data_IF_337993443377
#
_entry.id   IF_337993443377
#
_cell.length_a   1.000
_cell.length_b   1.000
_cell.length_c   1.000
_cell.angle_alpha   90.00
_cell.angle_beta   90.00
_cell.angle_gamma   90.00
#
_symmetry.space_group_name_H-M   'P 1'
#
loop_
_entity.id
_entity.type
_entity.pdbx_description
1 polymer ?
#
# COMPACT_ATOMS: atom_id res chain seq x y z
N UNK A 1 -93.91 13.45 47.14
CA UNK A 1 -92.66 13.79 46.51
C UNK A 1 -92.32 12.08 46.00
N UNK A 2 -92.90 11.99 45.12
CA UNK A 2 -92.48 11.98 43.55
C UNK A 2 -92.03 10.51 43.58
N UNK A 3 -92.68 10.06 42.79
CA UNK A 3 -92.30 8.30 41.85
C UNK A 3 -91.71 8.62 40.51
N UNK A 4 -90.37 8.19 40.23
CA UNK A 4 -90.02 8.26 38.68
C UNK A 4 -90.88 7.60 38.01
N UNK A 5 -91.02 7.59 36.33
CA UNK A 5 -91.36 6.31 35.32
C UNK A 5 -90.71 5.52 34.92
N UNK A 6 -91.47 4.66 34.31
CA UNK A 6 -90.41 3.29 34.01
C UNK A 6 -90.38 3.95 32.81
N UNK A 7 -88.64 3.52 32.19
CA UNK A 7 -87.94 3.81 30.96
C UNK A 7 -88.66 2.76 29.86
N UNK A 8 -88.03 3.05 28.53
CA UNK A 8 -89.05 2.32 27.48
C UNK A 8 -88.22 0.64 27.10
N UNK A 9 -89.29 -0.19 27.09
CA UNK A 9 -88.53 -2.01 26.60
C UNK A 9 -88.08 -1.67 25.38
N UNK A 10 -86.44 -2.09 25.44
CA UNK A 10 -85.44 -2.08 24.47
C UNK A 10 -86.60 -3.44 23.06
N UNK A 11 -86.35 -3.37 21.87
CA UNK A 11 -86.40 -4.39 20.71
C UNK A 11 -85.54 -5.45 20.22
N UNK A 12 -86.09 -6.53 20.34
CA UNK A 12 -84.89 -7.58 19.98
C UNK A 12 -84.37 -7.10 17.92
N UNK A 13 -82.87 -6.98 18.32
CA UNK A 13 -82.17 -6.94 17.41
C UNK A 13 -82.28 -7.98 16.72
N UNK A 14 -82.38 -8.55 15.47
CA UNK A 14 -82.46 -9.94 14.79
C UNK A 14 -80.91 -9.46 14.03
N UNK A 15 -80.00 -9.91 14.48
CA UNK A 15 -78.66 -10.27 13.99
C UNK A 15 -79.10 -11.55 13.00
N UNK A 16 -78.91 -10.91 11.39
CA UNK A 16 -79.23 -11.35 10.60
C UNK A 16 -77.55 -11.48 9.92
N UNK A 17 -77.43 -13.24 9.84
CA UNK A 17 -75.66 -13.75 9.67
C UNK A 17 -75.36 -13.38 8.44
N UNK A 18 -74.40 -12.47 8.29
CA UNK A 18 -74.21 -12.04 6.83
C UNK A 18 -72.96 -12.93 6.46
N UNK A 19 -72.47 -14.04 5.88
CA UNK A 19 -71.72 -14.92 5.63
C UNK A 19 -70.95 -13.68 4.62
N UNK A 20 -70.60 -13.10 4.88
CA UNK A 20 -68.97 -12.49 4.10
C UNK A 20 -67.74 -13.16 4.72
N UNK A 21 -67.77 -14.31 3.52
CA UNK A 21 -66.48 -14.40 3.06
C UNK A 21 -65.33 -13.66 2.42
N UNK A 22 -64.20 -13.38 3.29
CA UNK A 22 -63.02 -12.33 3.39
C UNK A 22 -62.13 -13.21 2.22
N UNK A 23 -62.76 -13.16 1.12
CA UNK A 23 -61.70 -13.75 0.17
C UNK A 23 -60.36 -12.84 0.29
N UNK A 24 -59.29 -13.23 0.10
CA UNK A 24 -57.89 -12.42 -0.33
C UNK A 24 -58.04 -12.28 -2.09
N UNK A 25 -57.41 -10.97 -2.57
CA UNK A 25 -57.71 -10.49 -4.06
C UNK A 25 -56.36 -11.62 -4.66
N UNK A 26 -56.69 -11.80 -5.48
CA UNK A 26 -55.78 -12.96 -6.29
C UNK A 26 -54.81 -12.02 -6.64
N UNK A 27 -53.36 -13.00 -6.93
CA UNK A 27 -52.17 -12.12 -7.23
C UNK A 27 -51.92 -12.13 -8.76
N UNK A 28 -51.27 -11.08 -9.05
CA UNK A 28 -50.97 -10.89 -10.49
C UNK A 28 -50.58 -12.39 -11.22
N UNK A 29 -49.49 -13.03 -11.02
CA UNK A 29 -49.18 -14.64 -11.25
C UNK A 29 -50.20 -15.65 -10.90
N UNK A 30 -51.43 -15.79 -10.23
CA UNK A 30 -52.17 -16.09 -10.05
C UNK A 30 -53.26 -15.97 -11.54
N UNK A 31 -53.82 -14.70 -11.58
CA UNK A 31 -53.94 -14.25 -12.83
C UNK A 31 -54.12 -15.02 -13.97
N UNK A 32 -52.61 -15.27 -14.45
CA UNK A 32 -51.62 -15.17 -15.39
C UNK A 32 -52.01 -17.12 -16.11
N UNK A 33 -51.33 -17.41 -14.69
CA UNK A 33 -51.76 -19.15 -14.48
C UNK A 33 -53.13 -19.61 -14.40
N UNK A 34 -53.96 -18.87 -14.52
CA UNK A 34 -55.82 -19.28 -14.51
C UNK A 34 -55.69 -18.87 -16.32
N UNK A 35 -55.07 -18.00 -16.82
CA UNK A 35 -55.17 -18.02 -18.19
C UNK A 35 -54.15 -18.57 -18.85
N UNK A 36 -53.32 -19.17 -18.79
CA UNK A 36 -52.18 -20.42 -19.37
C UNK A 36 -52.87 -21.41 -18.69
N UNK A 37 -53.25 -22.17 -20.27
CA UNK A 37 -53.71 -23.66 -20.38
C UNK A 37 -53.04 -24.39 -20.33
N UNK A 38 -51.43 -24.61 -20.43
CA UNK A 38 -50.55 -25.18 -19.62
C UNK A 38 -50.46 -25.16 -18.48
N UNK A 39 -50.08 -24.43 -17.94
CA UNK A 39 -50.62 -24.28 -16.00
C UNK A 39 -51.82 -24.34 -15.78
N UNK A 40 -53.06 -24.08 -15.98
CA UNK A 40 -54.10 -25.60 -15.46
C UNK A 40 -54.00 -26.48 -15.47
N UNK A 41 -53.32 -26.94 -16.93
CA UNK A 41 -53.17 -28.50 -17.44
C UNK A 41 -52.73 -29.07 -15.80
N UNK A 42 -51.55 -28.61 -15.84
CA UNK A 42 -50.17 -29.20 -14.81
C UNK A 42 -50.94 -28.56 -13.33
N UNK A 43 -52.23 -27.66 -12.81
CA UNK A 43 -52.21 -27.80 -11.75
C UNK A 43 -53.55 -28.62 -11.93
N UNK A 44 -54.11 -29.27 -12.77
CA UNK A 44 -55.57 -30.43 -12.80
C UNK A 44 -54.78 -31.68 -12.45
N UNK A 45 -53.76 -31.66 -13.04
CA UNK A 45 -52.79 -33.00 -12.95
C UNK A 45 -52.48 -33.41 -11.57
N UNK A 46 -51.79 -32.60 -10.89
CA UNK A 46 -51.14 -31.95 -9.44
C UNK A 46 -52.51 -32.69 -8.95
N UNK A 47 -53.36 -32.10 -8.81
CA UNK A 47 -54.87 -31.86 -8.11
C UNK A 47 -55.44 -33.41 -8.16
N UNK A 48 -55.33 -33.93 -8.86
CA UNK A 48 -55.87 -35.15 -9.15
C UNK A 48 -55.87 -36.36 -8.06
N UNK A 49 -56.44 -36.58 -7.87
CA UNK A 49 -56.45 -37.65 -6.52
C UNK A 49 -57.29 -39.38 -6.95
N UNK A 50 -56.53 -40.06 -6.92
CA UNK A 50 -57.34 -41.53 -7.18
C UNK A 50 -56.65 -42.08 -8.85
N UNK A 51 -55.65 -42.62 -8.83
CA UNK A 51 -54.34 -43.78 -9.72
C UNK A 51 -53.56 -43.78 -8.65
N UNK A 52 -52.77 -44.80 -8.69
CA UNK A 52 -51.78 -45.62 -8.11
C UNK A 52 -50.04 -44.46 -8.53
N UNK A 53 -50.31 -43.80 -9.76
CA UNK A 53 -49.65 -42.37 -9.79
C UNK A 53 -49.73 -41.39 -9.98
N UNK A 54 -49.13 -40.65 -8.87
CA UNK A 54 -49.04 -38.83 -8.70
C UNK A 54 -48.09 -38.59 -9.47
N UNK A 55 -48.61 -37.47 -10.43
CA UNK A 55 -48.03 -36.20 -11.10
C UNK A 55 -47.13 -35.83 -10.41
N UNK A 56 -45.63 -36.48 -10.86
CA UNK A 56 -44.30 -35.23 -10.04
C UNK A 56 -43.86 -34.76 -11.40
N UNK A 57 -43.45 -33.49 -11.65
CA UNK A 57 -42.89 -32.84 -12.55
C UNK A 57 -41.65 -32.77 -12.46
N UNK A 58 -41.24 -33.89 -13.82
CA UNK A 58 -39.92 -33.62 -14.22
C UNK A 58 -39.34 -32.25 -14.23
N UNK A 59 -38.91 -31.72 -13.93
CA UNK A 59 -37.99 -30.37 -13.89
C UNK A 59 -37.71 -29.84 -14.78
N UNK A 60 -36.65 -28.91 -15.12
CA UNK A 60 -36.13 -28.50 -16.23
C UNK A 60 -35.24 -29.23 -16.66
N UNK A 61 -34.78 -30.27 -17.34
CA UNK A 61 -34.24 -31.20 -18.10
C UNK A 61 -32.43 -29.91 -18.08
N UNK A 62 -32.36 -28.57 -18.82
CA UNK A 62 -31.07 -28.35 -18.34
C UNK A 62 -30.76 -27.97 -17.13
N UNK A 63 -31.45 -27.96 -16.43
CA UNK A 63 -30.74 -27.25 -14.81
C UNK A 63 -30.75 -28.62 -13.69
N UNK A 64 -29.24 -28.94 -13.33
CA UNK A 64 -29.27 -30.25 -12.82
C UNK A 64 -30.23 -29.82 -11.21
N UNK A 65 -30.55 -30.75 -10.80
CA UNK A 65 -31.45 -30.67 -9.37
C UNK A 65 -30.78 -30.60 -8.73
N UNK A 66 -31.28 -29.39 -7.69
CA UNK A 66 -30.53 -28.76 -6.44
C UNK A 66 -29.61 -29.78 -5.27
N UNK A 67 -29.59 -31.15 -5.01
CA UNK A 67 -29.52 -32.19 -4.58
C UNK A 67 -28.19 -32.61 -5.37
N UNK A 68 -28.07 -32.13 -6.77
CA UNK A 68 -27.08 -33.12 -7.13
C UNK A 68 -25.92 -31.99 -7.13
N UNK A 69 -24.66 -33.17 -7.49
CA UNK A 69 -23.57 -32.55 -7.03
C UNK A 69 -23.53 -31.65 -8.42
N UNK A 70 -23.96 -31.37 -9.58
CA UNK A 70 -23.65 -30.85 -11.08
C UNK A 70 -24.77 -29.35 -10.56
N UNK A 71 -25.05 -29.23 -9.25
CA UNK A 71 -26.13 -28.21 -9.01
C UNK A 71 -25.07 -26.98 -8.60
N UNK A 72 -25.03 -26.24 -9.47
CA UNK A 72 -24.00 -24.65 -8.75
C UNK A 72 -25.44 -23.74 -9.13
N UNK A 73 -25.74 -22.82 -7.62
CA UNK A 73 -26.16 -21.64 -7.14
C UNK A 73 -25.43 -20.95 -9.05
N UNK A 74 -26.56 -19.84 -9.18
CA UNK A 74 -26.64 -18.52 -10.18
C UNK A 74 -25.10 -17.94 -10.09
N UNK A 75 -25.69 -17.95 -8.38
CA UNK A 75 -24.36 -16.58 -8.03
C UNK A 75 -22.45 -17.64 -8.30
N UNK A 76 -22.53 -18.74 -8.26
CA UNK A 76 -22.02 -19.69 -8.38
C UNK A 76 -21.04 -19.98 -9.98
N UNK A 77 -21.90 -19.98 -10.56
CA UNK A 77 -22.20 -20.23 -11.59
C UNK A 77 -21.42 -18.78 -12.67
N UNK A 78 -21.71 -17.88 -12.20
CA UNK A 78 -21.50 -16.54 -12.70
C UNK A 78 -20.82 -15.68 -11.93
N UNK A 79 -19.56 -15.40 -12.16
CA UNK A 79 -19.53 -13.77 -11.62
C UNK A 79 -20.57 -12.41 -11.45
N UNK A 80 -20.98 -12.53 -10.42
CA UNK A 80 -22.59 -10.94 -10.60
C UNK A 80 -21.70 -9.66 -10.62
N UNK A 81 -20.56 -9.87 -9.92
CA UNK A 81 -19.64 -8.88 -9.46
C UNK A 81 -18.52 -8.27 -10.51
N UNK A 82 -19.26 -7.97 -11.95
CA UNK A 82 -18.17 -7.49 -12.67
C UNK A 82 -17.49 -6.04 -11.66
N UNK A 83 -18.69 -5.07 -11.07
CA UNK A 83 -17.72 -4.32 -10.73
C UNK A 83 -16.48 -4.15 -10.05
N UNK A 84 -16.54 -5.31 -9.37
CA UNK A 84 -15.11 -5.52 -8.47
C UNK A 84 -14.02 -6.59 -9.50
N UNK A 85 -14.54 -7.01 -10.13
CA UNK A 85 -13.47 -7.77 -11.31
C UNK A 85 -12.65 -6.41 -12.24
N UNK A 86 -13.35 -5.41 -12.52
CA UNK A 86 -13.11 -4.10 -13.22
C UNK A 86 -12.44 -3.20 -12.15
N UNK A 87 -12.64 -2.95 -10.67
CA UNK A 87 -11.73 -2.36 -10.03
C UNK A 87 -10.56 -3.20 -9.60
N UNK A 88 -10.45 -4.54 -9.67
CA UNK A 88 -9.18 -5.18 -9.84
C UNK A 88 -8.19 -5.21 -10.66
N UNK A 89 -8.85 -4.79 -11.74
CA UNK A 89 -7.94 -5.18 -13.23
C UNK A 89 -7.15 -3.55 -12.70
N UNK A 90 -7.99 -2.71 -12.81
CA UNK A 90 -7.65 -1.26 -12.63
C UNK A 90 -6.79 -0.65 -11.17
N UNK A 91 -6.59 -1.64 -10.64
CA UNK A 91 -5.69 -1.68 -9.19
C UNK A 91 -4.56 -2.39 -9.32
N UNK A 92 -4.31 -3.66 -10.39
CA UNK A 92 -3.59 -4.15 -11.02
C UNK A 92 -2.67 -3.40 -11.95
N UNK A 93 -3.20 -2.60 -12.87
CA UNK A 93 -2.73 -1.87 -13.68
C UNK A 93 -2.06 -0.97 -13.09
N UNK A 94 -2.51 0.13 -12.20
CA UNK A 94 -2.00 0.95 -11.34
C UNK A 94 -0.42 0.18 -10.51
N UNK A 95 -0.78 -1.03 -9.53
CA UNK A 95 0.17 -1.18 -9.55
C UNK A 95 1.32 -1.36 -10.41
N UNK A 96 1.01 -2.01 -11.39
CA UNK A 96 2.16 -2.61 -12.70
C UNK A 96 2.80 -1.46 -12.55
N UNK A 97 2.29 -0.52 -13.21
CA UNK A 97 2.63 1.58 -13.58
C UNK A 97 3.94 1.82 -12.44
N UNK A 98 3.33 1.49 -10.98
CA UNK A 98 4.02 2.13 -9.87
C UNK A 98 5.50 1.08 -9.32
N UNK A 99 5.36 -0.13 -10.14
CA UNK A 99 6.54 -1.28 -9.56
C UNK A 99 7.22 -0.98 -10.52
N UNK A 100 6.82 0.02 -12.27
CA UNK A 100 7.74 0.12 -13.36
C UNK A 100 8.65 1.79 -12.68
N UNK A 101 7.76 2.72 -12.00
CA UNK A 101 8.39 3.85 -11.28
C UNK A 101 9.59 3.82 -10.73
N UNK A 102 9.10 2.95 -9.20
CA UNK A 102 9.93 2.48 -8.61
C UNK A 102 10.81 1.74 -8.74
N UNK A 103 11.39 0.98 -9.55
CA UNK A 103 12.25 0.09 -10.20
C UNK A 103 13.36 1.31 -10.80
N UNK A 104 12.76 2.02 -11.80
CA UNK A 104 13.16 3.12 -12.30
C UNK A 104 13.79 4.69 -11.64
N UNK A 105 13.32 4.40 -10.52
CA UNK A 105 13.75 5.26 -8.90
C UNK A 105 15.15 4.79 -8.58
N UNK A 106 15.15 3.37 -8.05
CA UNK A 106 16.07 2.66 -7.70
C UNK A 106 17.09 2.92 -8.68
N UNK A 107 17.01 2.53 -9.69
CA UNK A 107 17.69 2.23 -10.69
C UNK A 107 18.71 3.98 -11.07
N UNK A 108 17.74 4.97 -11.11
CA UNK A 108 18.89 6.25 -11.24
C UNK A 108 19.37 6.48 -9.96
N UNK A 109 19.11 6.25 -8.80
CA UNK A 109 19.52 6.47 -7.73
C UNK A 109 20.66 5.83 -7.49
N UNK A 110 21.30 4.58 -7.81
CA UNK A 110 22.10 3.86 -7.99
C UNK A 110 23.06 4.56 -8.86
N UNK A 111 22.64 4.58 -9.93
CA UNK A 111 23.46 5.35 -10.64
C UNK A 111 23.85 6.84 -10.27
N UNK A 112 23.33 7.63 -9.61
CA UNK A 112 23.83 8.86 -9.27
C UNK A 112 24.87 8.97 -7.97
N UNK A 113 24.37 7.48 -6.92
CA UNK A 113 25.39 7.27 -5.72
C UNK A 113 26.70 6.60 -6.49
N UNK A 114 26.87 5.86 -7.07
CA UNK A 114 27.90 5.70 -8.01
C UNK A 114 28.63 6.77 -8.72
N UNK A 115 28.24 8.10 -9.50
CA UNK A 115 28.50 8.97 -9.83
C UNK A 115 29.34 9.46 -8.78
N UNK A 116 28.76 9.67 -7.66
CA UNK A 116 28.97 10.08 -6.37
C UNK A 116 30.26 9.91 -5.64
N UNK A 117 30.31 8.47 -5.71
CA UNK A 117 31.20 7.57 -5.11
C UNK A 117 32.44 7.79 -5.91
N UNK A 118 32.76 7.67 -7.82
CA UNK A 118 33.75 7.80 -8.09
C UNK A 118 34.36 9.46 -8.25
N UNK A 119 33.45 10.43 -7.70
CA UNK A 119 34.24 11.50 -7.79
C UNK A 119 34.65 11.81 -6.60
N UNK A 120 33.97 11.10 -5.55
CA UNK A 120 35.15 11.28 -4.38
C UNK A 120 36.15 10.58 -3.94
N UNK A 121 35.84 9.84 -4.90
CA UNK A 121 37.58 9.09 -4.86
C UNK A 121 38.36 9.46 -5.53
N UNK A 122 37.93 10.31 -6.96
CA UNK A 122 38.78 11.02 -7.71
C UNK A 122 38.94 12.25 -6.57
N UNK A 123 38.43 13.09 -6.09
CA UNK A 123 39.04 14.31 -5.16
C UNK A 123 39.74 13.84 -3.52
N UNK A 124 39.64 12.64 -3.05
CA UNK A 124 40.15 11.92 -1.99
C UNK A 124 41.70 11.44 -2.78
N UNK A 125 41.96 11.04 -4.34
CA UNK A 125 43.13 10.62 -4.86
C UNK A 125 44.07 11.87 -4.66
N UNK A 126 43.03 12.92 -5.70
CA UNK A 126 43.92 14.58 -5.52
C UNK A 126 44.25 14.91 -4.33
N UNK A 127 43.70 15.08 -3.61
CA UNK A 127 43.74 15.80 -2.20
C UNK A 127 45.30 14.74 -1.53
N UNK A 128 45.76 13.47 -1.96
CA UNK A 128 46.23 13.42 -1.20
C UNK A 128 47.37 13.24 -1.99
N UNK A 129 47.70 13.78 -2.98
CA UNK A 129 48.19 14.28 -3.68
C UNK A 129 48.54 15.35 -3.63
N UNK A 130 48.11 16.17 -3.56
CA UNK A 130 48.64 17.70 -2.87
C UNK A 130 48.82 17.61 -1.84
N UNK A 131 48.72 17.04 -1.23
CA UNK A 131 49.56 16.98 0.60
C UNK A 131 50.55 16.21 0.83
N UNK A 132 51.07 15.38 -0.43
CA UNK A 132 52.30 14.76 -0.54
C UNK A 132 53.24 15.98 -1.15
N UNK A 133 52.71 16.82 -2.14
CA UNK A 133 53.37 17.86 -2.91
C UNK A 133 53.61 18.82 -1.90
N UNK A 134 52.57 19.77 -1.11
CA UNK A 134 53.02 20.55 0.03
C UNK A 134 53.81 19.62 1.13
N UNK A 135 54.17 17.95 1.34
CA UNK A 135 54.89 17.98 2.01
C UNK A 135 56.29 18.05 1.74
N UNK A 136 56.01 17.67 0.34
CA UNK A 136 57.83 17.82 -0.61
C UNK A 136 58.16 19.64 -0.63
N UNK A 137 57.16 20.33 -0.80
CA UNK A 137 57.65 21.88 -0.87
C UNK A 137 58.22 21.87 0.83
N UNK A 138 57.24 21.79 1.98
CA UNK A 138 57.84 22.14 2.76
C UNK A 138 59.28 21.48 3.24
N UNK A 139 59.31 19.88 2.99
CA UNK A 139 60.68 19.73 3.36
C UNK A 139 61.90 20.73 2.44
N UNK A 140 61.70 20.80 1.02
CA UNK A 140 62.77 21.36 0.36
C UNK A 140 63.10 22.78 1.07
N UNK A 141 61.80 23.19 0.95
CA UNK A 141 62.08 24.89 1.88
C UNK A 141 62.46 24.76 2.96
N UNK A 142 62.42 24.09 3.90
CA UNK A 142 63.50 23.74 5.26
C UNK A 142 64.96 23.16 4.88
N UNK A 143 65.05 22.82 4.42
CA UNK A 143 66.69 22.34 3.48
C UNK A 143 66.97 23.17 3.10
N UNK A 144 66.65 23.97 2.12
CA UNK A 144 67.22 25.43 1.79
C UNK A 144 67.74 26.59 2.94
N UNK A 145 66.47 26.46 4.04
CA UNK A 145 66.69 27.31 4.80
C UNK A 145 68.02 26.90 6.03
N UNK A 146 68.33 25.25 5.80
CA UNK A 146 69.24 24.96 6.61
C UNK A 146 70.42 25.03 5.88
N UNK A 147 70.91 24.90 4.44
CA UNK A 147 71.63 25.00 4.31
C UNK A 147 72.13 26.23 4.13
N UNK A 148 71.22 27.20 3.91
CA UNK A 148 71.23 28.96 3.92
C UNK A 148 72.39 29.05 4.92
N UNK A 149 71.84 28.70 6.23
CA UNK A 149 72.37 29.35 7.93
C UNK A 149 73.72 28.14 7.77
N UNK A 150 73.45 27.07 7.36
CA UNK A 150 75.10 26.45 7.12
C UNK A 150 76.11 27.26 6.71
N UNK A 151 75.55 27.59 5.43
CA UNK A 151 76.77 28.49 4.24
C UNK A 151 77.30 29.40 5.14
N UNK A 152 76.03 30.25 5.65
CA UNK A 152 76.51 31.91 6.57
C UNK A 152 76.86 31.87 8.24
N UNK A 153 77.95 31.27 8.03
CA UNK A 153 78.49 31.41 9.73
C UNK A 153 77.66 32.58 11.03
N UNK A 154 77.79 33.55 10.32
CA UNK A 154 76.89 34.65 10.47
C UNK A 154 75.50 35.47 9.94
N UNK A 155 74.72 35.98 11.43
CA UNK A 155 73.66 36.00 10.46
C UNK A 155 73.32 37.16 10.06
N UNK A 156 74.67 38.37 10.12
CA UNK A 156 74.41 39.60 9.20
C UNK A 156 75.68 39.41 7.93
N UNK A 157 75.34 40.69 7.35
CA UNK A 157 76.25 41.15 6.26
C UNK A 157 77.55 41.48 6.67
N UNK A 158 79.09 41.27 6.92
CA UNK A 158 80.00 41.64 7.58
C UNK A 158 80.30 42.62 6.76
N UNK A 159 80.16 43.18 5.61
CA UNK A 159 80.43 44.21 4.88
C UNK A 159 79.51 45.36 5.33
N UNK A 160 78.21 45.36 5.56
CA UNK A 160 77.09 46.39 5.63
C UNK A 160 76.52 46.21 7.04
N UNK A 161 76.58 44.93 7.66
CA UNK A 161 75.83 45.22 9.24
C UNK A 161 74.29 44.71 8.77
N UNK A 162 74.06 44.39 8.00
CA UNK A 162 72.42 44.35 7.75
C UNK A 162 72.11 43.16 8.42
N UNK A 163 71.13 42.84 8.47
CA UNK A 163 70.15 41.71 8.38
C UNK A 163 70.69 40.92 7.17
N UNK A 164 70.91 39.42 7.04
CA UNK A 164 70.74 39.00 6.02
C UNK A 164 69.08 38.09 6.39
N UNK A 165 68.61 38.73 4.72
CA UNK A 165 66.93 38.29 4.58
C UNK A 165 67.12 36.98 4.75
N UNK A 166 66.30 35.98 5.41
CA UNK A 166 66.06 34.34 4.63
C UNK A 166 65.79 34.09 3.39
N UNK A 167 66.17 33.39 2.69
CA UNK A 167 65.61 33.82 0.74
C UNK A 167 64.55 33.23 0.53
N UNK A 168 63.38 32.49 1.29
CA UNK A 168 62.81 31.98 1.56
C UNK A 168 61.93 32.08 2.97
N UNK A 169 60.30 32.40 2.78
CA UNK A 169 59.64 31.81 3.75
C UNK A 169 59.18 30.93 3.65
N UNK A 170 59.45 30.37 4.87
CA UNK A 170 58.71 28.75 5.01
C UNK A 170 57.45 28.44 5.24
N UNK A 171 56.61 27.92 4.01
CA UNK A 171 55.28 27.46 4.39
C UNK A 171 54.78 26.69 5.00
N UNK A 172 53.67 27.53 5.84
CA UNK A 172 53.07 26.94 7.17
C UNK A 172 53.14 24.73 7.15
N UNK A 173 53.29 24.27 8.04
CA UNK A 173 53.36 22.84 8.47
C UNK A 173 52.26 22.44 8.06
N UNK A 174 52.48 21.88 7.37
CA UNK A 174 50.98 20.49 6.54
C UNK A 174 49.79 19.88 7.95
N UNK A 175 49.01 20.21 8.04
CA UNK A 175 48.06 20.07 9.26
C UNK A 175 48.33 18.09 9.51
N UNK A 176 48.59 17.34 10.59
CA UNK A 176 48.67 16.33 10.37
C UNK A 176 47.11 15.58 10.57
N UNK A 177 46.87 14.74 9.60
CA UNK A 177 45.66 13.76 9.43
C UNK A 177 44.74 13.85 10.51
N UNK A 178 43.34 14.41 10.69
CA UNK A 178 42.54 14.41 12.03
C UNK A 178 42.53 13.04 12.09
N UNK A 179 42.67 12.72 13.27
CA UNK A 179 42.80 11.50 14.22
C UNK A 179 41.50 11.09 13.98
N UNK A 180 40.81 10.17 13.26
CA UNK A 180 39.24 9.63 13.70
C UNK A 180 38.85 9.52 15.17
N UNK A 181 38.14 10.43 15.45
CA UNK A 181 37.34 10.32 17.27
C UNK A 181 37.58 8.83 17.51
N UNK A 182 38.49 8.93 18.51
CA UNK A 182 38.82 7.52 19.36
C UNK A 182 37.00 7.30 19.96
N UNK A 183 36.74 6.30 19.41
CA UNK A 183 35.23 5.99 20.25
C UNK A 183 35.61 5.69 21.59
N UNK A 184 34.76 6.50 22.61
CA UNK A 184 35.19 6.16 24.36
C UNK A 184 34.32 5.02 24.49
N UNK A 185 35.36 4.48 24.73
CA UNK A 185 35.23 2.84 24.81
C UNK A 185 34.00 2.37 25.62
N UNK A 186 33.13 1.97 25.11
CA UNK A 186 32.19 1.52 26.10
C UNK A 186 32.27 0.58 27.12
N UNK A 187 32.55 0.92 28.12
CA UNK A 187 33.17 0.07 29.43
C UNK A 187 32.22 -0.88 29.86
N UNK A 188 32.73 -2.19 30.02
CA UNK A 188 32.15 -3.05 29.87
C UNK A 188 30.68 -2.98 31.14
N UNK A 189 29.45 -3.67 30.46
CA UNK A 189 28.43 -3.85 31.40
C UNK A 189 28.43 -4.72 32.82
N UNK A 190 28.60 -3.42 33.74
CA UNK A 190 28.13 -4.38 35.26
C UNK A 190 27.55 -5.51 35.15
N UNK A 191 27.89 -6.56 35.22
CA UNK A 191 27.27 -8.24 35.94
C UNK A 191 26.84 -7.13 37.02
N UNK A 192 25.24 -7.81 37.18
CA UNK A 192 24.43 -7.87 38.38
C UNK A 192 23.65 -9.17 38.52
#
# INVERSE_FOLDING_TARGET
MSTPPPGPQGEPTVQAASNFHNAEPRTREERLAAQSREKLEKQQLRARRGCFHRYEEPGSPLVPEPKSPMYADESDRFRRDAAAEMRQQKVEAWKRQQEVYDRKRVELMGKEQQRWEHMAEEAAAEAARMEADEMTRYRSTLRSQFLFNKHHSVPHNILTGEVRPNPAAVPPAPQPPEQPPQGRGGGPPARQ
#
